data_IF_027290461552
#
_entry.id   IF_027290461552
#
_cell.length_a   1.000
_cell.length_b   1.000
_cell.length_c   1.000
_cell.angle_alpha   90.00
_cell.angle_beta   90.00
_cell.angle_gamma   90.00
#
_symmetry.space_group_name_H-M   'P 1'
#
loop_
_entity.id
_entity.type
_entity.pdbx_description
1 polymer ?
#
# COMPACT_ATOMS: atom_id res chain seq x y z
N UNK A 1 -8.62 18.83 -15.08
CA UNK A 1 -7.74 19.68 -16.12
C UNK A 1 -8.35 19.44 -17.78
N UNK A 2 -9.02 18.05 -18.15
CA UNK A 2 -9.71 18.50 -19.56
C UNK A 2 -10.96 19.20 -19.44
N UNK A 3 -11.52 19.38 -18.38
CA UNK A 3 -12.79 20.26 -18.14
C UNK A 3 -12.12 22.03 -18.46
N UNK A 4 -10.95 22.02 -17.84
CA UNK A 4 -10.23 23.16 -17.61
C UNK A 4 -10.20 23.96 -19.33
N UNK A 5 -9.41 22.37 -19.26
CA UNK A 5 -8.46 23.24 -21.04
C UNK A 5 -9.83 22.49 -21.67
N UNK A 6 -10.71 22.65 -21.90
CA UNK A 6 -11.72 23.17 -22.52
C UNK A 6 -12.29 23.84 -22.85
N UNK A 7 -12.56 24.96 -21.78
CA UNK A 7 -13.04 26.01 -22.12
C UNK A 7 -12.09 27.05 -22.62
N UNK A 8 -10.80 27.36 -21.99
CA UNK A 8 -9.68 27.83 -22.46
C UNK A 8 -9.57 28.31 -23.98
N UNK A 9 -9.71 27.55 -24.89
CA UNK A 9 -10.14 27.82 -26.26
C UNK A 9 -11.31 28.87 -26.88
N UNK A 10 -12.24 28.44 -25.92
CA UNK A 10 -13.49 29.46 -26.36
C UNK A 10 -13.38 30.46 -25.32
N UNK A 11 -12.57 31.13 -24.41
CA UNK A 11 -12.52 32.11 -23.86
C UNK A 11 -11.62 32.96 -25.03
N UNK A 12 -10.38 32.57 -25.54
CA UNK A 12 -9.91 32.95 -26.54
C UNK A 12 -10.47 33.61 -27.77
N UNK A 13 -11.64 32.62 -28.41
CA UNK A 13 -12.37 32.78 -29.33
C UNK A 13 -13.56 34.15 -29.03
N UNK A 14 -13.71 34.63 -27.91
CA UNK A 14 -14.98 35.29 -26.83
C UNK A 14 -14.25 36.73 -27.48
N UNK A 15 -13.06 36.47 -26.76
CA UNK A 15 -12.13 37.88 -26.89
C UNK A 15 -11.74 38.60 -27.88
N UNK A 16 -12.11 38.14 -29.09
CA UNK A 16 -11.55 38.82 -30.53
C UNK A 16 -12.26 40.04 -30.53
N UNK A 17 -12.98 40.94 -30.06
CA UNK A 17 -12.98 42.37 -30.24
C UNK A 17 -13.21 43.60 -28.59
N UNK A 18 -11.63 44.02 -28.78
CA UNK A 18 -11.50 45.13 -28.15
C UNK A 18 -12.42 45.73 -26.43
N UNK A 19 -11.06 45.19 -25.62
CA UNK A 19 -10.62 46.25 -24.59
C UNK A 19 -9.63 45.88 -23.81
N UNK A 20 -9.37 46.49 -22.79
CA UNK A 20 -8.08 46.02 -21.58
C UNK A 20 -8.51 44.70 -20.84
N UNK A 21 -9.80 44.87 -20.69
CA UNK A 21 -10.70 43.68 -19.47
C UNK A 21 -10.27 42.48 -20.69
N UNK A 22 -10.26 42.46 -21.80
CA UNK A 22 -9.84 41.07 -22.25
C UNK A 22 -8.79 40.31 -22.01
N UNK A 23 -7.34 40.99 -21.98
CA UNK A 23 -6.52 40.19 -21.77
C UNK A 23 -6.30 39.84 -19.94
N UNK A 24 -7.08 40.76 -19.28
CA UNK A 24 -7.17 40.41 -17.69
C UNK A 24 -7.99 39.11 -17.49
N UNK A 25 -9.05 38.39 -17.89
CA UNK A 25 -9.66 36.96 -18.15
C UNK A 25 -8.60 36.34 -18.56
N UNK A 26 -8.11 36.33 -19.68
CA UNK A 26 -6.98 35.70 -20.05
C UNK A 26 -5.57 35.31 -18.96
N UNK A 27 -5.60 36.19 -19.12
CA UNK A 27 -4.32 36.01 -17.79
C UNK A 27 -4.72 35.63 -16.16
N UNK A 28 -6.53 35.99 -15.77
CA UNK A 28 -7.23 34.86 -14.50
C UNK A 28 -7.09 33.44 -14.91
N UNK A 29 -7.53 33.32 -16.40
CA UNK A 29 -8.09 31.52 -16.77
C UNK A 29 -6.54 30.87 -16.80
N UNK A 30 -5.31 31.74 -17.14
CA UNK A 30 -3.93 31.21 -17.66
C UNK A 30 -3.55 31.05 -16.09
N UNK A 31 -3.78 31.89 -14.80
CA UNK A 31 -3.48 31.53 -13.43
C UNK A 31 -3.89 30.39 -13.03
N UNK A 32 -5.12 30.14 -13.15
CA UNK A 32 -6.38 28.70 -12.89
C UNK A 32 -5.64 27.61 -13.33
N UNK A 33 -5.51 27.53 -14.70
CA UNK A 33 -5.07 26.37 -15.43
C UNK A 33 -3.40 26.08 -15.02
N UNK A 34 -2.50 27.12 -14.38
CA UNK A 34 -1.43 26.89 -13.58
C UNK A 34 -1.54 26.33 -12.94
N UNK A 35 -2.15 27.04 -11.91
CA UNK A 35 -1.90 26.08 -10.73
C UNK A 35 -2.95 24.57 -10.77
N UNK A 36 -4.08 24.61 -11.32
CA UNK A 36 -4.35 23.19 -11.30
C UNK A 36 -3.43 21.87 -12.07
N UNK A 37 -2.78 23.22 -13.24
CA UNK A 37 -1.33 21.67 -13.43
C UNK A 37 -0.92 21.62 -12.78
N UNK A 38 -0.06 22.63 -11.66
CA UNK A 38 0.89 22.16 -10.72
C UNK A 38 0.33 21.19 -9.85
N UNK A 39 -0.92 21.23 -9.21
CA UNK A 39 -1.81 20.39 -8.25
C UNK A 39 -1.94 19.29 -8.68
N UNK A 40 -2.06 19.10 -9.84
CA UNK A 40 -2.25 18.10 -10.66
C UNK A 40 -0.95 16.71 -10.86
N UNK A 41 0.18 17.83 -11.25
CA UNK A 41 1.27 16.92 -10.96
C UNK A 41 1.99 16.18 -9.57
N UNK A 42 1.69 17.59 -8.20
CA UNK A 42 1.80 16.78 -7.03
C UNK A 42 0.67 15.61 -6.92
N UNK A 43 -0.34 15.74 -7.18
CA UNK A 43 -1.27 14.10 -7.23
C UNK A 43 -1.04 13.23 -7.67
N UNK A 44 -0.37 13.05 -8.77
CA UNK A 44 0.19 11.97 -9.69
C UNK A 44 1.38 11.95 -9.16
N UNK A 45 2.08 12.60 -8.36
CA UNK A 45 3.44 12.28 -7.81
C UNK A 45 3.62 11.92 -6.48
N UNK A 46 2.54 12.29 -5.74
CA UNK A 46 1.68 11.56 -4.59
C UNK A 46 1.60 9.68 -4.87
N UNK A 47 0.71 9.60 -5.66
CA UNK A 47 -0.11 8.60 -6.64
C UNK A 47 1.23 7.35 -6.86
N UNK A 48 2.05 7.79 -7.79
CA UNK A 48 3.29 7.18 -7.93
C UNK A 48 3.92 6.56 -6.97
N UNK A 49 4.24 7.68 -5.88
CA UNK A 49 4.98 7.31 -4.08
C UNK A 49 4.26 6.58 -3.70
N UNK A 50 2.96 6.27 -3.64
CA UNK A 50 1.91 5.57 -3.21
C UNK A 50 2.12 4.12 -3.83
N UNK A 51 2.12 3.63 -5.19
CA UNK A 51 2.11 2.93 -5.88
C UNK A 51 3.90 1.92 -5.67
N UNK A 52 4.17 2.77 -5.41
CA UNK A 52 5.85 2.51 -4.95
C UNK A 52 6.24 1.96 -3.88
N UNK A 53 5.55 2.27 -2.77
CA UNK A 53 5.34 1.84 -1.25
C UNK A 53 4.55 0.47 -1.12
N UNK A 54 3.38 0.86 -2.34
CA UNK A 54 2.76 -0.76 -2.11
C UNK A 54 3.76 -2.07 -2.54
N UNK A 55 4.45 -1.48 -3.52
CA UNK A 55 5.40 -2.75 -4.12
C UNK A 55 6.75 -3.10 -3.28
N UNK A 56 7.29 -2.14 -2.11
CA UNK A 56 7.97 -2.16 -1.61
C UNK A 56 7.51 -2.92 -0.51
N UNK A 57 6.49 -2.71 0.05
CA UNK A 57 5.87 -3.59 1.38
C UNK A 57 5.36 -5.04 1.22
N UNK A 58 5.66 -5.14 -0.37
CA UNK A 58 4.81 -6.21 -0.93
C UNK A 58 6.16 -7.38 -1.25
N UNK A 59 7.16 -7.04 -1.31
CA UNK A 59 8.67 -7.10 -1.36
C UNK A 59 8.87 -7.65 -0.10
N UNK A 60 8.90 -6.54 0.72
CA UNK A 60 9.57 -6.51 2.23
C UNK A 60 8.31 -8.35 2.82
N UNK A 61 7.07 -7.94 2.29
CA UNK A 61 6.30 -9.50 2.91
C UNK A 61 6.39 -10.70 2.51
N UNK A 62 6.84 -10.54 1.37
CA UNK A 62 7.61 -11.92 0.85
C UNK A 62 9.32 -12.17 1.32
N UNK A 63 10.09 -11.18 1.62
CA UNK A 63 10.83 -11.51 2.32
C UNK A 63 10.96 -12.03 3.38
N UNK A 64 9.84 -11.63 4.88
CA UNK A 64 9.74 -12.70 5.78
C UNK A 64 9.35 -13.79 5.22
N UNK A 65 8.86 -14.57 4.56
CA UNK A 65 8.50 -15.44 4.02
C UNK A 65 9.81 -16.33 3.91
N UNK A 66 10.48 -15.86 2.88
CA UNK A 66 11.60 -16.29 1.66
C UNK A 66 12.93 -15.69 2.23
N UNK A 67 13.02 -14.88 3.17
CA UNK A 67 14.06 -14.38 3.04
C UNK A 67 14.33 -13.50 1.93
N UNK A 68 15.90 -13.15 1.42
CA UNK A 68 16.52 -12.57 0.27
C UNK A 68 16.03 -13.03 -0.70
N UNK A 69 15.65 -14.25 -0.90
CA UNK A 69 14.79 -14.46 -2.01
C UNK A 69 13.72 -14.09 -2.93
N UNK A 70 12.68 -13.70 -1.42
CA UNK A 70 11.22 -12.84 -1.98
C UNK A 70 11.80 -11.35 -1.97
N UNK A 71 12.77 -10.95 -2.34
CA UNK A 71 13.07 -9.33 -2.48
C UNK A 71 13.54 -9.50 -4.47
N UNK A 72 13.69 -10.15 -5.11
CA UNK A 72 14.11 -9.71 -6.65
C UNK A 72 13.81 -11.25 -7.35
N UNK A 73 13.23 -11.82 -7.02
CA UNK A 73 13.11 -13.58 -7.87
C UNK A 73 11.71 -14.26 -8.07
N UNK A 74 11.97 -14.16 -9.66
CA UNK A 74 10.56 -14.69 -10.31
C UNK A 74 10.95 -16.00 -10.53
N UNK A 75 11.83 -16.62 -9.51
CA UNK A 75 12.36 -18.05 -9.55
C UNK A 75 11.52 -19.03 -9.27
N UNK A 76 11.86 -20.53 -9.29
CA UNK A 76 10.45 -21.16 -8.34
C UNK A 76 11.63 -21.66 -7.44
N UNK A 77 11.59 -22.28 -6.19
CA UNK A 77 11.96 -22.46 -4.88
C UNK A 77 13.18 -23.98 -5.18
N UNK A 78 13.84 -23.59 -5.46
CA UNK A 78 14.61 -25.05 -5.33
C UNK A 78 16.00 -25.07 -4.10
N UNK A 79 16.72 -26.49 -4.75
CA UNK A 79 17.87 -26.81 -3.45
C UNK A 79 18.85 -26.39 -4.14
N UNK A 80 18.84 -25.16 -4.79
CA UNK A 80 20.29 -24.82 -5.37
C UNK A 80 20.75 -24.36 -3.87
N UNK A 81 22.56 -24.11 -3.54
CA UNK A 81 23.15 -23.66 -2.80
C UNK A 81 23.22 -22.23 -2.67
N UNK A 82 22.98 -21.52 -3.69
CA UNK A 82 22.46 -19.88 -3.69
C UNK A 82 20.59 -19.69 -3.31
N UNK A 83 20.19 -20.39 -3.72
CA UNK A 83 18.55 -20.41 -2.91
C UNK A 83 18.88 -20.76 -1.25
N UNK A 84 19.09 -21.54 -0.90
CA UNK A 84 19.52 -22.11 0.29
C UNK A 84 20.01 -20.90 1.25
N UNK A 85 21.43 -20.59 0.95
CA UNK A 85 21.42 -19.18 1.60
C UNK A 85 21.09 -17.75 1.77
N UNK A 86 19.67 -18.00 0.61
CA UNK A 86 18.67 -16.41 0.69
C UNK A 86 17.90 -16.88 1.73
N UNK A 87 17.20 -18.07 1.93
CA UNK A 87 16.03 -18.33 2.34
C UNK A 87 16.65 -19.18 4.36
N UNK A 88 18.15 -19.17 4.13
CA UNK A 88 18.42 -20.02 5.64
C UNK A 88 19.51 -19.20 6.07
N UNK A 89 19.99 -19.26 7.47
CA UNK A 89 20.31 -18.75 8.05
C UNK A 89 22.05 -19.35 8.11
N UNK A 90 21.96 -20.45 7.44
CA UNK A 90 23.05 -20.97 7.25
C UNK A 90 23.14 -21.97 5.93
N UNK A 91 24.08 -23.14 5.57
CA UNK A 91 23.79 -23.60 4.91
C UNK A 91 23.69 -24.90 5.15
N UNK A 92 23.80 -25.16 6.64
CA UNK A 92 23.15 -26.39 7.41
C UNK A 92 21.94 -26.32 8.13
N UNK A 93 21.30 -27.18 8.12
CA UNK A 93 20.02 -27.49 9.16
C UNK A 93 20.22 -27.11 10.47
N UNK A 94 20.90 -27.80 10.99
CA UNK A 94 21.58 -27.57 12.62
C UNK A 94 22.28 -26.38 13.15
N UNK A 95 22.91 -25.48 11.87
CA UNK A 95 23.28 -24.17 12.64
C UNK A 95 22.26 -23.45 12.06
N UNK A 96 21.13 -23.33 11.31
CA UNK A 96 19.91 -22.55 10.91
C UNK A 96 19.26 -22.16 12.02
N UNK A 97 18.91 -23.24 12.82
CA UNK A 97 18.29 -22.67 14.19
C UNK A 97 19.05 -21.81 15.69
N UNK A 98 20.36 -20.94 14.99
CA UNK A 98 21.06 -20.56 16.11
C UNK A 98 21.58 -20.98 17.07
N UNK A 99 21.88 -22.67 17.65
CA UNK A 99 22.65 -23.30 18.02
C UNK A 99 22.74 -22.98 19.53
N UNK A 100 23.57 -22.59 19.92
CA UNK A 100 23.47 -22.15 21.73
C UNK A 100 23.20 -20.89 22.27
N UNK A 101 22.89 -20.01 20.59
CA UNK A 101 22.45 -18.14 20.75
C UNK A 101 24.18 -17.93 20.18
N UNK A 102 24.71 -18.71 19.82
CA UNK A 102 26.20 -18.33 18.96
C UNK A 102 25.70 -18.24 17.54
N UNK A 103 24.92 -18.92 16.77
CA UNK A 103 24.53 -19.22 15.57
C UNK A 103 23.71 -17.98 15.12
N UNK A 104 23.83 -17.26 13.60
CA UNK A 104 22.67 -16.57 13.78
C UNK A 104 21.31 -17.72 13.06
N UNK A 105 20.28 -16.84 13.41
CA UNK A 105 18.81 -17.71 13.35
C UNK A 105 17.52 -16.61 12.84
N UNK A 106 16.85 -16.54 12.36
CA UNK A 106 15.58 -16.12 12.17
C UNK A 106 15.91 -15.41 10.76
N UNK A 107 16.19 -15.61 9.67
CA UNK A 107 16.58 -15.49 8.12
C UNK A 107 14.80 -14.93 7.54
N UNK A 108 14.61 -16.25 7.72
CA UNK A 108 13.08 -16.43 6.66
C UNK A 108 11.93 -16.98 8.34
N UNK A 109 10.53 -16.55 7.68
CA UNK A 109 9.85 -17.68 8.83
C UNK A 109 9.81 -19.25 8.22
N UNK A 110 10.29 -19.26 6.63
CA UNK A 110 10.59 -20.43 6.52
C UNK A 110 11.44 -21.51 7.27
N UNK A 111 12.78 -20.79 7.72
CA UNK A 111 13.40 -21.06 8.43
C UNK A 111 13.37 -21.50 9.69
N UNK A 112 12.59 -20.47 10.16
CA UNK A 112 12.05 -20.70 11.79
C UNK A 112 10.78 -21.83 11.82
N UNK A 113 10.03 -22.27 10.65
CA UNK A 113 9.27 -23.08 10.91
C UNK A 113 9.29 -24.47 10.85
N UNK A 114 10.98 -24.47 9.89
CA UNK A 114 11.82 -26.13 9.40
C UNK A 114 12.01 -26.23 11.18
N UNK A 115 12.49 -25.30 11.93
CA UNK A 115 13.09 -25.16 13.11
C UNK A 115 12.23 -25.75 14.47
N UNK A 116 11.14 -25.16 14.63
CA UNK A 116 10.04 -25.29 15.37
C UNK A 116 9.23 -26.98 15.36
N UNK A 117 9.30 -27.42 13.80
CA UNK A 117 8.18 -28.57 13.44
C UNK A 117 8.85 -29.63 12.92
N UNK A 118 10.64 -29.97 13.41
CA UNK A 118 11.54 -30.77 12.89
C UNK A 118 10.61 -32.19 13.76
N UNK A 119 10.12 -33.23 13.38
CA UNK A 119 9.62 -34.08 13.99
C UNK A 119 10.81 -35.61 13.81
N UNK A 120 12.21 -35.74 14.27
CA UNK A 120 13.17 -36.39 14.48
C UNK A 120 12.41 -38.38 15.36
N UNK A 121 11.77 -37.91 16.38
CA UNK A 121 11.08 -38.58 16.94
C UNK A 121 9.55 -38.73 16.89
N UNK A 122 9.60 -40.44 17.96
CA UNK A 122 8.56 -41.44 18.30
C UNK A 122 7.24 -40.29 18.39
N UNK A 123 6.24 -40.07 17.56
CA UNK A 123 5.13 -38.97 17.85
C UNK A 123 4.49 -39.31 19.93
N UNK A 124 5.11 -40.59 20.20
CA UNK A 124 4.63 -40.10 21.43
C UNK A 124 5.85 -39.35 22.03
N UNK A 125 6.93 -38.56 22.18
CA UNK A 125 7.58 -37.89 22.97
C UNK A 125 7.73 -36.57 21.99
N UNK A 126 6.82 -36.32 20.96
CA UNK A 126 7.02 -35.16 19.99
C UNK A 126 6.60 -34.01 21.04
N UNK A 127 7.45 -32.47 21.15
CA UNK A 127 7.33 -31.33 22.02
C UNK A 127 7.58 -30.66 21.10
N UNK A 128 6.87 -30.36 19.57
CA UNK A 128 7.19 -29.53 18.71
C UNK A 128 6.27 -28.47 19.35
N UNK A 129 5.87 -27.45 18.81
CA UNK A 129 4.85 -26.60 18.54
C UNK A 129 3.84 -27.23 17.83
N UNK A 130 4.51 -27.88 16.72
CA UNK A 130 3.20 -27.72 15.22
C UNK A 130 2.59 -28.83 15.32
N UNK A 131 0.92 -28.70 15.27
CA UNK A 131 0.25 -29.61 15.51
C UNK A 131 -0.38 -30.54 14.07
N UNK A 132 -1.07 -31.38 14.34
CA UNK A 132 -1.57 -31.85 12.72
C UNK A 132 -0.71 -31.77 11.82
N UNK A 133 0.10 -33.23 12.68
CA UNK A 133 1.11 -34.38 11.59
C UNK A 133 1.83 -33.45 10.80
N UNK A 134 2.44 -32.03 10.94
CA UNK A 134 3.14 -31.18 10.27
C UNK A 134 4.86 -31.78 9.96
N UNK A 135 4.93 -32.69 9.34
CA UNK A 135 6.64 -33.35 9.30
C UNK A 135 7.69 -32.31 8.53
N UNK A 136 8.73 -31.44 9.36
CA UNK A 136 9.29 -30.52 8.66
C UNK A 136 11.10 -31.61 8.97
N UNK A 137 10.96 -32.70 8.72
CA UNK A 137 12.20 -33.24 8.85
C UNK A 137 13.09 -33.28 7.72
N UNK A 138 13.81 -32.09 7.50
CA UNK A 138 15.04 -31.64 6.67
C UNK A 138 16.24 -32.22 6.55
N UNK A 139 17.00 -32.56 5.09
CA UNK A 139 18.31 -33.00 5.39
C UNK A 139 19.45 -32.20 5.66
N UNK A 140 20.41 -32.36 6.44
CA UNK A 140 21.40 -31.16 7.24
C UNK A 140 21.76 -30.77 5.97
N UNK A 141 21.74 -30.67 4.83
CA UNK A 141 22.08 -29.76 3.58
C UNK A 141 20.59 -29.17 3.00
N UNK A 142 19.59 -29.35 2.90
CA UNK A 142 18.68 -28.60 2.76
C UNK A 142 18.40 -29.41 1.48
N UNK A 143 18.79 -31.07 1.33
CA UNK A 143 18.21 -30.90 0.10
C UNK A 143 16.96 -32.36 0.01
N UNK A 144 15.79 -31.76 0.51
CA UNK A 144 14.29 -32.07 0.51
C UNK A 144 13.66 -30.56 0.62
N UNK A 145 14.49 -29.73 1.09
CA UNK A 145 13.27 -28.58 1.61
C UNK A 145 12.63 -28.55 1.23
N UNK A 146 12.54 -27.86 -0.15
CA UNK A 146 11.31 -27.59 -0.82
C UNK A 146 10.15 -28.30 -0.81
N UNK A 147 10.33 -29.60 -1.22
CA UNK A 147 9.54 -30.81 -0.40
C UNK A 147 8.72 -30.56 0.43
N UNK A 148 9.50 -30.64 1.62
CA UNK A 148 9.20 -30.37 3.15
C UNK A 148 7.84 -29.31 3.36
N UNK A 149 8.56 -28.39 2.32
CA UNK A 149 7.39 -27.33 2.60
C UNK A 149 6.86 -27.12 1.89
N UNK A 150 6.35 -27.62 0.43
CA UNK A 150 5.29 -27.59 -0.17
C UNK A 150 4.03 -28.97 0.43
N UNK A 151 4.75 -30.17 1.20
CA UNK A 151 3.79 -30.62 2.06
C UNK A 151 3.49 -30.29 2.99
N UNK A 152 3.80 -29.34 3.88
CA UNK A 152 3.51 -28.79 5.19
C UNK A 152 2.98 -27.12 4.81
N UNK A 153 3.19 -26.48 3.63
CA UNK A 153 2.66 -25.15 3.80
C UNK A 153 1.20 -25.03 4.58
N UNK A 154 -0.18 -25.76 3.03
CA UNK A 154 -1.03 -25.62 3.68
C UNK A 154 -1.74 -25.65 5.07
N UNK A 155 -1.04 -26.41 6.03
CA UNK A 155 -0.79 -27.33 7.32
C UNK A 155 -0.45 -26.43 8.36
N UNK A 156 -0.08 -25.45 7.91
CA UNK A 156 0.32 -24.15 9.23
C UNK A 156 -0.40 -23.07 9.72
N UNK A 157 -1.34 -23.35 9.28
CA UNK A 157 -2.82 -22.31 9.26
C UNK A 157 -3.92 -22.37 9.29
N UNK A 158 -4.04 -23.78 9.26
CA UNK A 158 -5.51 -24.26 8.88
C UNK A 158 -6.59 -23.56 9.66
N UNK A 159 -6.25 -23.41 11.12
CA UNK A 159 -7.60 -22.68 12.20
C UNK A 159 -7.49 -21.50 12.07
N UNK A 160 -6.62 -20.41 11.47
CA UNK A 160 -6.01 -19.54 11.21
C UNK A 160 -6.66 -18.54 10.73
N UNK A 161 -8.05 -17.73 11.29
CA UNK A 161 -8.41 -16.72 10.21
C UNK A 161 -7.12 -16.29 8.86
N UNK A 162 -7.53 -15.52 8.20
CA UNK A 162 -6.44 -14.77 6.50
C UNK A 162 -6.91 -13.55 7.48
N UNK A 163 -5.61 -13.44 8.09
CA UNK A 163 -5.37 -11.61 8.31
C UNK A 163 -5.09 -10.42 7.07
N UNK A 164 -5.06 -9.20 7.28
CA UNK A 164 -4.87 -8.59 6.23
C UNK A 164 -3.50 -8.21 6.67
N UNK A 165 -2.67 -7.90 5.72
CA UNK A 165 -1.91 -7.15 6.61
C UNK A 165 -1.58 -5.39 6.41
N UNK A 166 -2.40 -4.94 7.34
CA UNK A 166 -2.21 -3.50 7.76
C UNK A 166 -1.01 -3.46 8.56
N UNK A 167 -0.94 -1.84 9.07
CA UNK A 167 0.20 -1.24 9.77
C UNK A 167 0.08 -2.12 11.35
N UNK A 168 -1.25 -2.05 11.90
CA UNK A 168 -1.66 -2.07 13.20
C UNK A 168 -1.70 -3.47 12.96
N UNK A 169 -2.16 -4.59 12.26
CA UNK A 169 -2.00 -6.01 12.51
C UNK A 169 -0.60 -6.62 12.56
N UNK A 170 0.09 -5.84 11.73
CA UNK A 170 2.05 -6.31 11.67
C UNK A 170 2.52 -6.28 12.66
N UNK A 171 2.20 -4.35 13.15
CA UNK A 171 2.56 -4.18 14.63
C UNK A 171 2.43 -5.45 15.67
N UNK A 172 1.01 -5.33 15.83
CA UNK A 172 0.54 -6.26 17.14
C UNK A 172 0.87 -7.44 16.63
N UNK A 173 1.46 -8.15 15.81
CA UNK A 173 1.76 -9.62 15.77
C UNK A 173 3.54 -9.52 15.95
N UNK A 174 4.08 -8.37 16.00
CA UNK A 174 5.69 -8.06 16.16
C UNK A 174 5.58 -8.02 17.83
N UNK A 175 4.54 -7.14 18.02
CA UNK A 175 4.60 -7.08 19.62
C UNK A 175 4.53 -8.58 20.15
N UNK A 176 3.77 -9.70 19.77
CA UNK A 176 3.31 -11.09 20.60
C UNK A 176 4.03 -11.81 20.51
N UNK A 177 4.98 -11.80 19.41
CA UNK A 177 6.15 -12.41 19.21
C UNK A 177 7.50 -11.67 19.89
N UNK A 178 7.60 -10.74 20.20
CA UNK A 178 8.97 -10.06 21.01
C UNK A 178 8.27 -10.64 22.17
N UNK A 179 7.71 -10.30 22.74
CA UNK A 179 6.95 -10.95 24.10
C UNK A 179 7.49 -12.31 24.32
N UNK A 180 6.73 -13.27 23.20
CA UNK A 180 6.65 -14.40 23.42
C UNK A 180 8.22 -14.97 23.51
N UNK A 181 8.99 -14.12 22.93
CA UNK A 181 10.35 -14.25 22.96
C UNK A 181 11.39 -13.88 24.20
N UNK A 182 10.67 -13.08 24.82
CA UNK A 182 11.30 -11.79 26.00
C UNK A 182 11.23 -13.18 27.15
N UNK A 183 10.47 -13.58 26.99
CA UNK A 183 9.69 -14.74 28.35
C UNK A 183 10.44 -15.63 28.73
N UNK A 184 11.10 -15.51 30.28
CA UNK A 184 12.35 -16.71 30.39
C UNK A 184 10.84 -17.11 31.95
N UNK A 185 10.78 -18.83 31.54
CA UNK A 185 10.31 -19.28 32.99
C UNK A 185 11.05 -20.88 33.02
N UNK A 186 11.50 -20.94 33.91
CA UNK A 186 12.25 -22.28 34.74
C UNK A 186 11.71 -23.44 34.38
N UNK A 187 12.11 -24.43 33.45
CA UNK A 187 12.03 -25.37 33.12
C UNK A 187 11.56 -25.94 31.84
N UNK A 188 11.02 -24.31 31.53
CA UNK A 188 9.64 -24.63 30.37
C UNK A 188 10.31 -23.55 29.24
N UNK A 189 10.58 -22.78 29.49
CA UNK A 189 11.00 -21.54 28.51
C UNK A 189 12.30 -20.49 28.42
N UNK A 190 13.35 -20.15 27.75
CA UNK A 190 14.52 -19.95 27.98
C UNK A 190 14.31 -17.93 27.29
N UNK A 191 14.91 -17.47 27.73
CA UNK A 191 14.64 -15.70 27.17
C UNK A 191 15.63 -15.90 25.85
N UNK A 192 14.92 -15.47 24.64
CA UNK A 192 15.68 -14.85 23.36
C UNK A 192 15.34 -16.67 22.81
N UNK A 193 14.71 -17.42 23.12
CA UNK A 193 13.92 -18.74 22.20
C UNK A 193 12.96 -19.14 22.29
N UNK A 194 12.35 -18.85 21.08
CA UNK A 194 11.14 -19.04 20.76
C UNK A 194 11.33 -21.21 20.35
N UNK A 195 9.98 -21.88 21.13
CA UNK A 195 9.96 -23.54 20.85
C UNK A 195 10.27 -24.21 22.29
N UNK A 196 10.94 -25.22 21.73
CA UNK A 196 10.64 -26.14 23.42
C UNK A 196 12.30 -26.23 23.38
N UNK A 197 13.08 -25.82 24.50
CA UNK A 197 13.97 -26.19 24.43
C UNK A 197 14.55 -26.97 26.44
N UNK A 198 15.38 -28.49 25.81
CA UNK A 198 15.48 -28.52 27.72
C UNK A 198 16.65 -27.65 28.28
N UNK A 199 15.92 -26.92 29.21
CA UNK A 199 16.80 -26.20 30.19
C UNK A 199 17.39 -27.24 30.94
N UNK A 200 17.67 -28.21 31.47
CA UNK A 200 17.81 -28.96 32.65
C UNK A 200 19.47 -29.14 32.78
N UNK A 201 20.05 -29.16 31.15
CA UNK A 201 21.54 -28.85 30.77
C UNK A 201 21.87 -28.05 30.69
N UNK A 202 22.84 -27.20 30.92
CA UNK A 202 23.02 -25.59 30.71
C UNK A 202 23.14 -25.31 29.21
N UNK A 203 22.93 -26.34 27.87
CA UNK A 203 22.81 -26.40 26.63
C UNK A 203 21.54 -26.10 26.17
N UNK A 204 21.02 -24.80 26.63
CA UNK A 204 19.92 -24.46 25.40
C UNK A 204 20.34 -24.49 24.50
N UNK A 205 21.11 -25.47 23.48
CA UNK A 205 21.37 -25.40 21.86
C UNK A 205 20.01 -26.04 21.09
N UNK A 206 19.45 -24.53 20.18
CA UNK A 206 18.75 -25.10 19.22
C UNK A 206 19.17 -25.87 17.66
N UNK A 207 19.18 -27.07 17.67
CA UNK A 207 19.81 -27.64 17.10
C UNK A 207 18.61 -28.47 15.59
N UNK A 208 17.40 -28.57 16.40
CA UNK A 208 16.46 -29.28 15.91
C UNK A 208 16.76 -30.61 15.41
N UNK A 209 17.80 -31.29 15.83
CA UNK A 209 18.28 -32.73 15.65
C UNK A 209 17.91 -33.92 16.47
N UNK A 210 17.96 -33.00 17.76
CA UNK A 210 18.00 -34.00 18.80
C UNK A 210 16.54 -33.94 19.94
N UNK A 211 15.45 -34.81 20.61
CA UNK A 211 14.71 -34.83 20.92
C UNK A 211 14.78 -33.63 22.14
N UNK A 212 13.88 -32.60 22.14
CA UNK A 212 13.77 -31.65 22.97
C UNK A 212 14.35 -30.42 22.65
N UNK A 213 14.79 -30.47 21.75
CA UNK A 213 16.10 -29.15 20.74
C UNK A 213 14.78 -28.31 19.34
N UNK A 214 13.53 -28.92 19.87
CA UNK A 214 12.49 -28.14 18.17
C UNK A 214 12.60 -26.66 18.75
N UNK A 215 13.53 -25.92 19.00
CA UNK A 215 13.06 -24.46 18.82
C UNK A 215 14.38 -23.71 18.03
N UNK A 216 14.17 -22.27 18.28
CA UNK A 216 15.09 -21.13 17.57
C UNK A 216 15.50 -20.13 18.74
N UNK A 217 16.64 -20.03 18.29
CA UNK A 217 17.29 -19.18 19.48
C UNK A 217 18.32 -18.02 18.94
N UNK A 218 17.30 -16.92 19.22
CA UNK A 218 17.71 -15.25 18.17
C UNK A 218 18.71 -14.66 19.13
N UNK A 219 19.38 -14.91 20.18
CA UNK A 219 20.40 -14.48 21.13
C UNK A 219 21.34 -13.75 20.26
N UNK A 220 21.80 -14.91 19.11
CA UNK A 220 22.92 -13.78 18.00
C UNK A 220 22.38 -13.00 16.99
N UNK A 221 21.51 -13.55 16.81
CA UNK A 221 20.37 -12.08 16.07
C UNK A 221 20.20 -10.84 16.74
N UNK A 222 19.13 -10.69 17.79
CA UNK A 222 19.39 -9.90 18.56
C UNK A 222 20.09 -9.40 19.36
N UNK A 223 21.43 -9.44 19.32
CA UNK A 223 22.90 -8.91 19.52
C UNK A 223 23.43 -8.38 18.07
N UNK A 224 23.13 -8.54 17.08
CA UNK A 224 23.68 -8.12 15.47
C UNK A 224 23.04 -7.44 14.51
N UNK A 225 21.95 -6.93 14.99
CA UNK A 225 21.22 -5.91 14.40
C UNK A 225 19.13 -6.83 13.93
N UNK A 226 19.09 -7.56 15.21
CA UNK A 226 17.55 -7.76 15.15
C UNK A 226 17.47 -9.32 14.40
N UNK A 227 15.86 -9.40 14.51
CA UNK A 227 15.62 -10.59 13.57
C UNK A 227 15.58 -10.39 12.05
N UNK A 228 15.97 -10.96 11.01
CA UNK A 228 15.79 -10.46 9.74
C UNK A 228 14.58 -10.29 9.57
N UNK A 229 13.75 -11.89 9.53
CA UNK A 229 12.22 -11.52 8.83
C UNK A 229 11.35 -10.50 9.81
N UNK A 230 11.70 -10.21 11.24
CA UNK A 230 10.87 -9.20 11.88
C UNK A 230 11.14 -8.00 11.37
N UNK A 231 12.81 -7.70 11.18
CA UNK A 231 12.88 -6.62 10.94
C UNK A 231 12.08 -6.19 8.72
N UNK A 232 12.26 -7.39 7.85
CA UNK A 232 11.59 -6.88 6.87
C UNK A 232 9.62 -6.61 7.42
N UNK A 233 9.43 -6.95 8.23
CA UNK A 233 8.04 -7.05 8.49
C UNK A 233 8.05 -5.37 9.22
N UNK A 234 8.67 -4.94 9.89
CA UNK A 234 8.60 -3.55 10.34
C UNK A 234 8.76 -2.48 9.29
N UNK A 235 9.65 -2.84 8.03
CA UNK A 235 9.72 -2.49 7.05
C UNK A 235 8.22 -2.15 6.60
N UNK A 236 8.21 -3.14 5.93
CA UNK A 236 6.43 -3.53 5.54
C UNK A 236 5.61 -2.82 5.91
N UNK A 237 5.12 -2.90 7.28
CA UNK A 237 4.11 -1.55 7.85
C UNK A 237 4.84 -0.71 7.85
N UNK A 238 5.85 -0.22 7.75
CA UNK A 238 6.45 1.44 7.81
C UNK A 238 5.92 1.98 6.21
N UNK A 239 6.32 0.47 4.92
CA UNK A 239 6.16 0.83 3.64
C UNK A 239 4.69 1.22 3.78
N UNK A 240 3.89 0.63 4.51
CA UNK A 240 2.04 0.44 4.01
C UNK A 240 1.33 2.00 5.00
N UNK A 241 2.52 2.45 5.66
CA UNK A 241 1.22 3.49 6.09
C UNK A 241 2.13 4.88 5.33
N UNK A 242 3.40 4.66 4.45
CA UNK A 242 3.75 5.67 4.16
C UNK A 242 3.18 5.90 2.58
N UNK A 243 2.55 4.23 2.17
CA UNK A 243 1.87 4.05 1.01
C UNK A 243 0.10 4.97 1.69
N UNK A 244 -0.52 4.80 2.60
CA UNK A 244 -1.66 5.01 3.08
C UNK A 244 -1.72 6.87 3.18
N UNK A 245 -0.58 7.16 3.70
CA UNK A 245 0.11 8.58 4.09
C UNK A 245 -0.13 9.46 2.56
N UNK A 246 0.55 9.16 1.58
CA UNK A 246 0.82 9.57 0.15
C UNK A 246 -0.35 9.65 -0.47
N UNK A 247 -1.47 8.38 -0.46
CA UNK A 247 -2.92 7.84 -0.85
C UNK A 247 -3.46 9.40 -0.65
N UNK A 248 -3.76 9.22 0.98
CA UNK A 248 -5.02 10.65 1.75
C UNK A 248 -4.16 11.61 1.05
N UNK A 249 -2.84 12.11 0.82
CA UNK A 249 -2.54 13.12 0.54
C UNK A 249 -2.87 13.83 -0.79
N UNK A 250 -2.78 12.85 -1.43
CA UNK A 250 -2.90 12.59 -3.00
C UNK A 250 -4.87 13.35 -3.00
N UNK A 251 -5.37 12.52 -2.44
CA UNK A 251 -7.23 12.69 -2.04
C UNK A 251 -7.63 14.29 -1.44
N UNK A 252 -7.02 14.33 -0.66
CA UNK A 252 -6.61 15.67 0.25
C UNK A 252 -6.59 17.26 -1.16
N UNK A 253 -6.29 16.70 -2.17
CA UNK A 253 -6.03 17.79 -3.01
C UNK A 253 -7.67 17.97 -4.36
N UNK A 254 -8.56 16.88 -3.78
CA UNK A 254 -9.49 17.32 -4.65
C UNK A 254 -10.12 18.32 -4.39
N UNK A 255 -10.76 18.82 -3.08
CA UNK A 255 -11.43 19.85 -3.10
C UNK A 255 -10.93 21.32 -3.96
N UNK A 256 -9.17 21.16 -3.72
CA UNK A 256 -8.99 22.76 -4.86
C UNK A 256 -8.81 22.81 -6.37
N UNK A 257 -8.83 21.12 -6.77
CA UNK A 257 -8.95 20.77 -7.92
C UNK A 257 -10.59 21.07 -8.22
N UNK A 258 -11.46 21.04 -7.29
CA UNK A 258 -12.88 21.05 -7.77
C UNK A 258 -12.79 22.36 -8.03
N UNK A 259 -12.34 23.24 -6.91
CA UNK A 259 -12.58 24.93 -6.74
C UNK A 259 -11.89 25.33 -7.74
N UNK A 260 -10.68 25.19 -8.54
CA UNK A 260 -10.19 25.80 -9.89
C UNK A 260 -11.01 25.33 -10.54
N UNK A 261 -11.41 23.99 -11.28
CA UNK A 261 -12.67 23.47 -11.87
C UNK A 261 -13.88 24.60 -11.97
N UNK A 262 -14.41 24.94 -11.13
CA UNK A 262 -15.47 26.00 -10.21
C UNK A 262 -15.30 27.50 -11.04
N UNK A 263 -13.99 27.70 -10.75
CA UNK A 263 -13.41 29.25 -10.98
C UNK A 263 -13.39 29.47 -12.43
N UNK A 264 -12.96 28.25 -13.04
CA UNK A 264 -12.31 28.33 -14.82
C UNK A 264 -13.87 28.35 -15.26
N UNK A 265 -15.27 27.67 -15.09
CA UNK A 265 -16.27 27.60 -15.40
C UNK A 265 -16.62 29.15 -15.37
N UNK A 266 -17.02 29.59 -14.07
CA UNK A 266 -17.17 31.31 -13.43
C UNK A 266 -16.42 32.53 -14.69
N UNK A 267 -14.92 32.24 -14.92
CA UNK A 267 -14.33 33.29 -15.92
C UNK A 267 -14.96 32.72 -17.16
N UNK A 268 -15.49 31.69 -17.32
CA UNK A 268 -15.79 31.20 -19.21
C UNK A 268 -17.28 32.14 -18.77
N UNK A 269 -18.13 31.54 -18.01
CA UNK A 269 -19.57 32.54 -18.11
C UNK A 269 -19.38 34.28 -17.97
N UNK A 270 -18.51 34.68 -17.04
CA UNK A 270 -17.82 35.84 -17.47
C UNK A 270 -17.33 36.41 -18.48
N UNK A 271 -16.50 35.74 -19.34
CA UNK A 271 -16.21 35.89 -20.57
C UNK A 271 -17.32 36.05 -21.58
N UNK A 272 -18.29 35.25 -21.66
CA UNK A 272 -19.40 35.06 -22.49
C UNK A 272 -20.40 36.08 -22.08
N UNK A 273 -20.89 36.71 -21.06
CA UNK A 273 -21.46 37.49 -20.64
C UNK A 273 -21.33 38.74 -20.91
N UNK A 274 -19.69 39.30 -21.08
CA UNK A 274 -18.93 40.62 -20.92
C UNK A 274 -18.94 40.99 -22.44
N UNK A 275 -19.23 40.32 -23.77
CA UNK A 275 -19.35 40.37 -24.94
C UNK A 275 -20.63 41.11 -25.06
N UNK A 276 -21.85 40.96 -24.29
CA UNK A 276 -22.95 41.71 -24.82
C UNK A 276 -22.89 43.32 -24.03
N UNK A 277 -22.62 43.28 -23.13
CA UNK A 277 -22.86 44.96 -22.84
C UNK A 277 -21.97 46.00 -24.02
N UNK A 278 -23.14 46.85 -24.55
CA UNK A 278 -22.87 48.29 -25.33
C UNK A 278 -21.49 48.47 -24.16
N UNK A 279 -20.52 48.95 -25.06
CA UNK A 279 -19.35 49.86 -24.56
C UNK A 279 -19.97 51.37 -24.39
N UNK A 280 -20.44 51.78 -23.84
CA UNK A 280 -20.87 53.49 -24.09
C UNK A 280 -19.53 53.95 -24.25
N UNK A 281 -20.11 54.34 -25.55
CA UNK A 281 -20.25 55.91 -26.36
C UNK A 281 -19.79 56.97 -25.32
N UNK A 282 -18.49 57.74 -25.26
CA UNK A 282 -18.49 58.82 -24.44
C UNK A 282 -18.92 59.92 -25.53
N UNK A 283 -20.52 59.76 -25.42
CA UNK A 283 -21.13 61.16 -26.21
C UNK A 283 -20.66 62.40 -25.48
N UNK A 284 -19.80 63.26 -26.72
CA UNK A 284 -20.06 64.53 -26.24
C UNK A 284 -21.20 65.16 -26.87
N UNK A 285 -21.73 66.11 -25.96
CA UNK A 285 -23.38 67.42 -26.27
C UNK A 285 -24.42 66.72 -25.61
N UNK A 286 -24.57 67.56 -24.53
CA UNK A 286 -25.91 68.45 -24.46
C UNK A 286 -27.11 68.06 -25.06
N UNK A 287 -27.94 68.21 -24.11
CA UNK A 287 -29.37 68.53 -23.91
C UNK A 287 -30.48 67.32 -24.73
N UNK A 288 -31.60 66.97 -24.24
CA UNK A 288 -32.84 67.35 -23.84
C UNK A 288 -33.94 65.96 -23.50
N UNK A 289 -34.48 66.68 -22.30
CA UNK A 289 -35.38 65.68 -21.69
C UNK A 289 -36.24 64.53 -22.12
N UNK A 290 -36.70 63.39 -21.18
CA UNK A 290 -37.70 63.21 -21.08
C UNK A 290 -38.11 61.49 -20.27
N UNK A 291 -38.81 62.05 -19.52
CA UNK A 291 -39.27 60.84 -18.14
C UNK A 291 -39.39 59.62 -18.61
N UNK A 292 -39.08 58.38 -17.58
CA UNK A 292 -40.17 57.26 -16.68
C UNK A 292 -40.30 56.21 -17.78
N UNK A 293 -39.73 54.98 -16.94
CA UNK A 293 -40.23 53.70 -16.52
C UNK A 293 -41.56 53.27 -17.49
N UNK A 294 -41.16 51.64 -18.00
CA UNK A 294 -41.25 50.54 -17.06
C UNK A 294 -41.19 49.26 -18.19
N UNK A 295 -41.29 48.31 -17.49
CA UNK A 295 -41.02 46.61 -18.00
C UNK A 295 -42.45 46.21 -18.57
N UNK A 296 -41.67 45.43 -19.83
CA UNK A 296 -42.41 43.63 -19.54
C UNK A 296 -42.46 43.22 -21.08
N UNK A 297 -42.10 42.13 -21.32
CA UNK A 297 -42.28 41.11 -22.19
C UNK A 297 -41.07 40.33 -21.96
N UNK A 298 -40.64 39.47 -22.24
CA UNK A 298 -40.29 37.93 -22.15
C UNK A 298 -41.75 37.28 -22.99
N UNK A 299 -41.45 36.46 -23.88
CA UNK A 299 -41.38 34.78 -23.59
C UNK A 299 -40.53 34.18 -24.72
N UNK A 300 -39.62 33.03 -23.75
CA UNK A 300 -39.86 32.04 -23.76
C UNK A 300 -40.53 30.92 -25.18
N UNK A 301 -39.15 30.43 -26.28
CA UNK A 301 -39.43 28.82 -25.91
C UNK A 301 -38.27 28.35 -26.74
N UNK A 302 -37.68 27.02 -26.20
CA UNK A 302 -37.83 25.81 -25.96
C UNK A 302 -37.51 25.03 -27.46
N UNK A 303 -36.20 24.73 -27.44
CA UNK A 303 -36.55 23.17 -27.54
C UNK A 303 -35.40 22.60 -28.41
N UNK A 304 -34.66 21.21 -27.64
CA UNK A 304 -33.95 20.10 -28.65
C UNK A 304 -32.66 20.27 -28.99
N UNK A 305 -31.72 19.07 -28.87
CA UNK A 305 -31.26 17.82 -28.22
C UNK A 305 -30.48 17.90 -28.26
N UNK A 306 -30.00 17.16 -27.14
CA UNK A 306 -28.10 16.38 -26.94
C UNK A 306 -28.39 15.04 -27.49
N UNK A 307 -27.98 14.44 -28.71
CA UNK A 307 -27.60 12.90 -28.33
C UNK A 307 -26.37 12.96 -28.11
N UNK A 308 -26.12 11.82 -27.06
CA UNK A 308 -24.85 11.63 -26.25
C UNK A 308 -24.52 10.33 -27.52
N UNK A 309 -22.99 10.64 -27.98
CA UNK A 309 -22.43 9.57 -28.62
C UNK A 309 -21.38 8.43 -27.47
N UNK A 310 -21.44 7.14 -27.13
CA UNK A 310 -21.12 6.23 -26.49
C UNK A 310 -19.50 6.15 -26.65
N UNK A 311 -18.49 6.14 -25.67
CA UNK A 311 -16.65 5.66 -26.69
C UNK A 311 -16.66 5.25 -25.43
N UNK A 312 -16.16 3.34 -26.11
CA UNK A 312 -16.06 2.46 -24.52
C UNK A 312 -14.73 2.23 -24.03
N UNK A 313 -14.49 1.50 -22.85
CA UNK A 313 -13.29 1.77 -22.21
C UNK A 313 -12.75 0.26 -22.21
N UNK A 314 -11.59 -0.18 -22.65
CA UNK A 314 -11.17 -1.24 -22.74
C UNK A 314 -9.77 -0.81 -21.90
N UNK A 315 -9.67 -1.46 -20.70
CA UNK A 315 -8.05 -1.89 -20.24
C UNK A 315 -8.56 -2.80 -19.47
N UNK A 316 -8.05 -4.28 -19.78
CA UNK A 316 -8.56 -5.52 -18.75
C UNK A 316 -7.17 -5.73 -18.31
N UNK A 317 -7.32 -5.27 -17.06
CA UNK A 317 -6.67 -6.92 -16.05
C UNK A 317 -7.40 -6.15 -14.52
N UNK A 318 -8.91 -6.45 -14.14
CA UNK A 318 -9.22 -6.87 -12.82
C UNK A 318 -9.89 -7.86 -12.82
N UNK A 319 -9.00 -8.70 -11.83
CA UNK A 319 -9.32 -10.06 -11.17
C UNK A 319 -9.16 -9.75 -9.64
N UNK A 320 -9.20 -8.40 -8.54
CA UNK A 320 -9.86 -8.73 -6.98
C UNK A 320 -10.58 -7.68 -7.10
N UNK A 321 -11.91 -7.73 -7.00
CA UNK A 321 -13.33 -7.65 -6.78
C UNK A 321 -13.47 -6.63 -4.95
N UNK A 322 -13.53 -5.31 -5.45
CA UNK A 322 -13.32 -4.13 -4.61
C UNK A 322 -13.71 -2.59 -4.91
N UNK A 323 -14.74 -2.33 -6.06
CA UNK A 323 -15.12 -1.17 -6.27
C UNK A 323 -16.32 -0.90 -6.42
N UNK A 324 -17.04 -0.18 -5.75
CA UNK A 324 -18.59 0.08 -6.03
C UNK A 324 -18.78 1.61 -6.78
N UNK A 325 -19.60 1.96 -7.73
CA UNK A 325 -19.40 3.01 -8.28
C UNK A 325 -19.60 4.33 -7.82
N UNK A 326 -19.15 4.63 -8.43
CA UNK A 326 -19.43 6.45 -8.08
C UNK A 326 -20.49 7.24 -8.50
N UNK A 327 -21.78 7.43 -7.68
CA UNK A 327 -22.61 8.38 -7.67
C UNK A 327 -23.51 8.85 -6.65
N UNK A 328 -23.15 9.64 -5.75
CA UNK A 328 -23.74 9.97 -4.49
C UNK A 328 -23.32 10.16 -3.16
N UNK A 329 -22.83 11.37 -3.02
CA UNK A 329 -22.48 12.19 -1.78
C UNK A 329 -23.49 12.31 -1.02
N UNK A 330 -23.39 11.47 0.49
CA UNK A 330 -23.84 12.52 1.79
C UNK A 330 -24.00 11.14 2.56
N UNK A 331 -23.32 11.37 3.78
CA UNK A 331 -24.14 10.56 4.69
C UNK A 331 -23.56 9.01 4.80
N UNK A 332 -22.20 8.65 5.53
CA UNK A 332 -22.84 8.08 6.67
C UNK A 332 -21.29 6.75 6.77
N UNK A 333 -20.58 8.13 7.84
CA UNK A 333 -18.99 7.14 8.69
C UNK A 333 -20.41 6.54 9.08
N UNK A 334 -19.15 5.25 9.23
CA UNK A 334 -19.22 3.86 10.39
C UNK A 334 -19.98 2.20 9.75
N UNK A 335 -19.01 1.66 9.37
CA UNK A 335 -19.37 0.38 9.05
C UNK A 335 -18.96 -0.77 8.23
N UNK A 336 -18.51 -1.30 8.39
CA UNK A 336 -18.55 -2.68 7.30
C UNK A 336 -17.69 -2.80 6.38
N UNK A 337 -16.66 -3.48 6.67
CA UNK A 337 -15.84 -3.99 5.65
C UNK A 337 -15.91 -5.39 5.14
#
# INVERSE_FOLDING_TARGET
MRRIEKVGPEIHGLVGKADQRDGSLIAKFHAIAQEAKQLMENVKDLRRKAVEKRLSAKRHLHQVIFGDYGGDETGELDEKPETVKKIFSRDKFEESCGGKGDKPAGKSLINDFLCLCSHWFDPKDDQSICKYKVDTSVDPKFSNWTKVWHENNHRICVNTPPLTPTPQNIQKLVALFERAVEREQSGSQAKNVLGYVKTENKDEACNATDTGFTCVNYKYALKNGGIEWVNHLNNASQDLQDMARYAEESESALPQLEMLEYNALLLYEEAKYSTHLPHAVPSNETDTNSSNESYQGDPTNTSDTSEEEKLEEEDADATWKGGTPWWGILMFFLMAF
#
